data_IF_852084671326
#
_entry.id   IF_852084671326
#
_cell.length_a   1.000
_cell.length_b   1.000
_cell.length_c   1.000
_cell.angle_alpha   90.00
_cell.angle_beta   90.00
_cell.angle_gamma   90.00
#
_symmetry.space_group_name_H-M   'P 1'
#
loop_
_entity.id
_entity.type
_entity.pdbx_description
1 polymer ?
#
# COMPACT_ATOMS: atom_id res chain seq x y z
N UNK A 1 -20.34 65.50 7.42
CA UNK A 1 -20.56 66.15 6.35
C UNK A 1 -20.14 65.45 4.71
N UNK A 2 -21.43 64.76 4.11
CA UNK A 2 -21.19 64.15 3.01
C UNK A 2 -21.36 65.35 1.94
N UNK A 3 -20.91 65.36 0.68
CA UNK A 3 -21.23 65.44 -0.70
C UNK A 3 -20.03 65.13 -1.33
N UNK A 4 -20.09 64.19 -2.38
CA UNK A 4 -21.00 63.68 -3.05
C UNK A 4 -20.55 63.58 -4.33
N UNK A 5 -20.86 62.81 -5.55
CA UNK A 5 -21.29 62.56 -6.58
C UNK A 5 -20.33 61.57 -7.54
N UNK A 6 -21.20 60.45 -7.46
CA UNK A 6 -22.21 59.99 -8.47
C UNK A 6 -21.43 59.90 -10.31
N UNK A 7 -20.98 58.30 -10.36
CA UNK A 7 -21.50 57.48 -11.39
C UNK A 7 -20.31 57.47 -12.80
N UNK A 8 -19.77 56.75 -13.51
CA UNK A 8 -19.73 56.06 -14.65
C UNK A 8 -20.30 56.01 -15.45
N UNK A 9 -20.38 55.89 -16.74
CA UNK A 9 -20.59 54.68 -17.50
C UNK A 9 -19.49 53.91 -18.60
N UNK A 10 -19.35 52.47 -18.34
CA UNK A 10 -19.58 51.92 -19.88
C UNK A 10 -18.69 51.57 -20.83
N UNK A 11 -18.27 50.08 -20.74
CA UNK A 11 -17.97 49.40 -21.97
C UNK A 11 -16.53 49.25 -22.21
N UNK A 12 -16.11 47.88 -22.45
CA UNK A 12 -14.91 47.52 -23.00
C UNK A 12 -13.41 46.54 -23.11
N UNK A 13 -14.46 45.27 -22.92
CA UNK A 13 -13.27 44.42 -23.01
C UNK A 13 -12.61 44.02 -24.41
N UNK A 14 -10.94 44.44 -23.80
CA UNK A 14 -10.05 43.80 -24.42
C UNK A 14 -8.66 43.62 -23.19
N UNK A 15 -8.40 41.91 -23.46
CA UNK A 15 -7.49 41.06 -23.24
C UNK A 15 -5.92 41.24 -24.51
N UNK A 16 -4.98 41.93 -23.64
CA UNK A 16 -3.33 41.53 -23.74
C UNK A 16 -2.93 41.12 -23.07
N UNK A 17 -2.12 40.35 -23.22
CA UNK A 17 -0.76 40.08 -21.62
C UNK A 17 0.53 40.54 -22.18
N UNK A 18 1.41 40.69 -21.27
CA UNK A 18 2.64 40.29 -21.60
C UNK A 18 3.54 40.17 -19.99
N UNK A 19 3.34 38.95 -19.24
CA UNK A 19 5.42 38.40 -19.40
C UNK A 19 5.76 37.91 -18.23
N UNK A 20 5.36 37.51 -17.37
CA UNK A 20 6.74 37.43 -16.07
C UNK A 20 7.59 36.39 -16.85
N UNK A 21 8.32 36.87 -16.85
CA UNK A 21 9.73 35.75 -16.81
C UNK A 21 9.92 35.07 -15.72
N UNK A 22 9.50 34.39 -15.28
CA UNK A 22 9.81 32.90 -14.50
C UNK A 22 10.92 32.38 -15.10
N UNK A 23 12.06 32.10 -14.44
CA UNK A 23 13.17 31.49 -14.54
C UNK A 23 12.67 30.34 -14.18
N UNK A 24 12.30 28.97 -15.10
CA UNK A 24 11.93 27.57 -15.26
C UNK A 24 13.27 27.47 -14.64
N UNK A 25 13.78 27.05 -13.22
CA UNK A 25 14.81 26.11 -12.66
C UNK A 25 14.51 24.86 -13.63
N UNK A 26 15.09 23.99 -14.16
CA UNK A 26 14.40 22.29 -14.92
C UNK A 26 14.35 22.00 -13.18
N UNK A 27 13.10 21.65 -13.04
CA UNK A 27 12.91 20.39 -12.42
C UNK A 27 13.87 19.23 -12.81
N UNK A 28 14.73 19.29 -11.89
CA UNK A 28 15.52 17.49 -12.02
C UNK A 28 14.33 16.58 -11.70
N UNK A 29 13.61 15.91 -13.06
CA UNK A 29 13.03 14.80 -12.50
C UNK A 29 13.68 13.80 -11.92
N UNK A 30 13.55 14.28 -10.16
CA UNK A 30 13.20 13.71 -9.57
C UNK A 30 12.96 12.41 -9.82
N UNK A 31 13.90 11.29 -9.95
CA UNK A 31 13.34 9.39 -10.60
C UNK A 31 12.26 9.54 -9.61
N UNK A 32 10.79 9.73 -9.83
CA UNK A 32 9.79 9.14 -9.31
C UNK A 32 9.95 7.72 -8.74
N UNK A 33 10.73 7.49 -7.36
CA UNK A 33 10.62 5.86 -7.15
C UNK A 33 10.05 5.27 -7.31
N UNK A 34 9.99 4.50 -8.28
CA UNK A 34 8.96 3.20 -8.95
C UNK A 34 8.67 2.28 -7.76
N UNK A 35 7.78 2.43 -7.70
CA UNK A 35 7.40 0.96 -6.40
C UNK A 35 7.54 -0.30 -6.92
N UNK A 36 8.40 -0.85 -6.84
CA UNK A 36 7.69 -2.75 -7.21
C UNK A 36 6.36 -2.43 -7.46
N UNK A 37 5.87 -3.41 -8.72
CA UNK A 37 4.83 -3.59 -9.10
C UNK A 37 4.43 -5.48 -8.54
N UNK A 38 3.40 -4.92 -7.78
CA UNK A 38 2.37 -6.33 -6.79
C UNK A 38 1.37 -6.83 -7.97
N UNK A 39 1.79 -8.15 -7.94
CA UNK A 39 0.56 -8.78 -8.52
C UNK A 39 -0.09 -10.15 -7.92
N UNK A 40 -1.28 -10.35 -7.83
CA UNK A 40 -1.81 -11.57 -7.02
C UNK A 40 -2.62 -12.15 -7.84
N UNK A 41 -2.90 -13.70 -7.75
CA UNK A 41 -3.85 -14.39 -8.00
C UNK A 41 -4.40 -15.70 -6.96
N UNK A 42 -5.42 -15.68 -6.90
CA UNK A 42 -6.46 -17.03 -6.79
C UNK A 42 -5.92 -18.17 -7.58
N UNK A 43 -6.12 -19.41 -6.45
CA UNK A 43 -5.71 -20.77 -6.80
C UNK A 43 -7.66 -20.81 -8.08
N UNK A 44 -6.43 -21.26 -9.47
CA UNK A 44 -7.69 -21.29 -10.62
C UNK A 44 -7.60 -23.13 -10.71
N UNK A 45 -8.97 -23.72 -10.56
CA UNK A 45 -9.21 -25.22 -11.06
C UNK A 45 -9.91 -24.99 -12.06
N UNK A 46 -9.97 -25.79 -12.95
CA UNK A 46 -10.24 -25.74 -14.41
C UNK A 46 -10.15 -27.07 -14.77
N UNK A 47 -11.47 -27.74 -15.02
CA UNK A 47 -11.51 -28.74 -15.84
C UNK A 47 -11.48 -28.92 -17.33
N UNK A 48 -10.46 -29.75 -17.30
CA UNK A 48 -10.31 -30.36 -19.14
C UNK A 48 -11.53 -30.84 -19.71
N UNK A 49 -11.34 -30.54 -21.22
CA UNK A 49 -12.41 -31.35 -21.97
C UNK A 49 -12.34 -32.94 -21.78
N UNK A 50 -10.90 -33.57 -21.12
CA UNK A 50 -10.58 -35.33 -21.02
C UNK A 50 -11.43 -35.56 -19.71
N UNK A 51 -11.78 -34.44 -18.93
CA UNK A 51 -11.84 -34.80 -17.36
C UNK A 51 -11.24 -34.53 -16.12
N UNK A 52 -9.70 -34.26 -16.95
CA UNK A 52 -8.34 -34.18 -15.82
C UNK A 52 -8.48 -32.62 -15.22
N UNK A 53 -7.99 -32.43 -13.52
CA UNK A 53 -8.63 -30.93 -13.84
C UNK A 53 -6.68 -30.55 -13.64
N UNK A 54 -6.93 -29.47 -14.38
CA UNK A 54 -5.92 -28.13 -14.72
C UNK A 54 -5.85 -27.43 -13.23
N UNK A 55 -4.73 -27.31 -11.94
CA UNK A 55 -4.88 -26.55 -10.83
C UNK A 55 -3.85 -25.67 -11.26
N UNK A 56 -3.98 -24.48 -11.10
CA UNK A 56 -2.86 -23.10 -10.87
C UNK A 56 -2.63 -23.06 -9.28
N UNK A 57 -1.64 -23.13 -8.54
CA UNK A 57 -2.11 -22.58 -7.35
C UNK A 57 -1.56 -21.31 -7.08
N UNK A 58 -2.04 -20.31 -6.46
CA UNK A 58 -2.37 -18.78 -6.04
C UNK A 58 -0.83 -18.59 -5.92
N UNK A 59 -0.74 -17.01 -6.29
CA UNK A 59 0.29 -16.21 -6.25
C UNK A 59 0.25 -14.86 -5.54
N UNK A 60 1.60 -14.22 -4.89
CA UNK A 60 2.07 -12.92 -5.28
C UNK A 60 3.48 -12.40 -5.53
N UNK A 61 3.30 -11.96 -6.22
CA UNK A 61 4.50 -11.78 -6.67
C UNK A 61 4.90 -10.20 -6.76
N UNK A 62 6.65 -9.97 -6.82
CA UNK A 62 7.24 -8.44 -6.85
C UNK A 62 8.01 -8.10 -8.14
N UNK A 63 7.35 -7.39 -9.05
CA UNK A 63 8.59 -7.24 -10.00
C UNK A 63 8.53 -8.53 -10.82
N UNK A 64 7.19 -9.62 -11.25
CA UNK A 64 7.35 -10.36 -11.23
C UNK A 64 7.72 -11.78 -10.95
N UNK A 65 8.58 -11.42 -9.73
CA UNK A 65 9.03 -12.74 -9.20
C UNK A 65 8.23 -13.08 -7.45
N UNK A 66 7.65 -14.45 -7.92
CA UNK A 66 6.63 -15.04 -6.82
C UNK A 66 7.31 -15.35 -5.85
N UNK A 67 6.33 -15.02 -4.45
CA UNK A 67 7.11 -14.97 -3.20
C UNK A 67 6.33 -16.22 -2.84
N UNK A 68 7.60 -16.76 -2.11
CA UNK A 68 7.60 -18.66 -1.53
C UNK A 68 6.67 -18.11 -0.49
N UNK A 69 6.32 -17.19 0.18
CA UNK A 69 5.57 -17.39 1.54
C UNK A 69 4.30 -17.65 0.92
N UNK A 70 3.93 -17.10 -0.05
CA UNK A 70 1.95 -17.35 -0.16
C UNK A 70 1.96 -18.61 -1.50
N UNK A 71 3.20 -18.86 -1.55
CA UNK A 71 3.01 -20.72 -2.12
C UNK A 71 1.99 -21.99 -1.73
N UNK A 72 2.07 -21.98 -0.27
CA UNK A 72 1.62 -22.73 0.17
C UNK A 72 0.47 -22.30 0.07
N UNK A 73 -0.63 -21.36 -0.17
CA UNK A 73 -1.95 -21.05 0.32
C UNK A 73 -2.49 -21.72 -0.49
N UNK A 74 -4.12 -21.67 -0.29
CA UNK A 74 -5.33 -22.17 -1.08
C UNK A 74 -5.95 -21.63 -1.60
N UNK A 75 -6.01 -20.29 -1.08
CA UNK A 75 -7.00 -18.83 -1.29
C UNK A 75 -5.51 -17.49 -0.61
N UNK A 76 -5.90 -16.77 -1.74
CA UNK A 76 -4.96 -15.41 -1.43
C UNK A 76 -6.05 -14.12 -1.85
N UNK A 77 -6.55 -13.39 -0.75
CA UNK A 77 -7.35 -12.17 -0.99
C UNK A 77 -6.93 -10.72 -0.69
N UNK A 78 -6.49 -9.89 -1.55
CA UNK A 78 -5.90 -8.78 -1.51
C UNK A 78 -7.22 -7.79 -0.66
N UNK A 79 -6.87 -7.51 0.81
CA UNK A 79 -8.25 -6.73 1.85
C UNK A 79 -7.66 -5.36 1.54
N UNK A 80 -6.80 -4.91 1.75
CA UNK A 80 -6.12 -3.21 1.68
C UNK A 80 -4.65 -3.04 1.22
N UNK A 81 -4.79 -1.92 0.55
CA UNK A 81 -3.17 -1.27 0.58
C UNK A 81 -3.44 -0.21 1.16
N UNK A 82 -2.06 0.29 1.54
CA UNK A 82 -2.04 1.52 2.55
C UNK A 82 -0.17 2.07 1.85
N UNK A 83 -0.25 3.33 0.96
CA UNK A 83 0.58 3.93 0.87
C UNK A 83 1.48 4.71 1.66
N UNK A 84 2.42 4.71 2.00
CA UNK A 84 3.32 5.63 3.09
C UNK A 84 4.44 6.54 2.40
N UNK A 85 4.60 7.84 2.69
CA UNK A 85 5.56 8.20 1.84
C UNK A 85 6.75 8.82 3.28
N UNK A 86 8.09 8.11 3.08
CA UNK A 86 8.76 8.41 4.19
C UNK A 86 9.72 9.61 4.09
N UNK A 87 9.51 10.51 3.15
CA UNK A 87 9.78 11.57 2.64
C UNK A 87 11.31 11.23 2.36
N UNK A 88 12.72 11.80 2.74
CA UNK A 88 13.74 11.45 2.59
C UNK A 88 14.10 9.64 2.11
N UNK A 89 13.46 8.76 2.63
CA UNK A 89 13.21 6.89 2.79
C UNK A 89 13.21 6.90 1.55
N UNK A 90 11.57 7.70 1.38
CA UNK A 90 11.22 6.99 0.04
C UNK A 90 9.70 6.46 0.14
N UNK A 91 9.16 5.96 -0.88
CA UNK A 91 7.83 5.39 -0.17
C UNK A 91 7.74 3.79 -0.09
N UNK A 92 6.95 3.61 0.55
CA UNK A 92 6.34 2.06 0.53
C UNK A 92 5.01 1.75 0.61
N UNK A 93 4.82 0.65 0.15
CA UNK A 93 3.04 -0.07 -0.09
C UNK A 93 3.03 -1.46 0.98
N UNK A 94 2.02 -1.34 1.87
CA UNK A 94 1.76 -2.52 2.51
C UNK A 94 0.86 -2.85 1.91
N UNK A 95 0.35 -4.33 1.96
CA UNK A 95 -0.89 -4.96 1.38
C UNK A 95 -1.13 -6.20 2.15
N UNK A 96 -2.32 -6.37 2.47
CA UNK A 96 -2.99 -7.23 3.44
C UNK A 96 -3.56 -8.00 2.74
N UNK A 97 -3.69 -9.11 2.88
CA UNK A 97 -4.30 -10.38 2.19
C UNK A 97 -4.70 -11.30 3.66
N UNK A 98 -5.98 -11.87 3.26
CA UNK A 98 -6.35 -12.94 3.87
C UNK A 98 -6.08 -14.23 2.85
N UNK A 99 -5.73 -15.23 3.99
CA UNK A 99 -5.00 -16.30 3.03
C UNK A 99 -5.38 -17.29 4.01
N UNK A 100 -5.70 -18.75 2.95
CA UNK A 100 -6.26 -19.59 3.94
C UNK A 100 -5.44 -20.94 3.33
N UNK A 101 -4.59 -21.93 4.33
CA UNK A 101 -3.95 -22.95 4.13
C UNK A 101 -4.53 -23.94 4.01
N UNK A 102 -5.86 -24.14 3.87
CA UNK A 102 -6.31 -25.66 3.72
C UNK A 102 -6.24 -26.62 4.89
N UNK A 103 -7.40 -26.96 4.58
CA UNK A 103 -7.88 -27.85 6.17
C UNK A 103 -8.81 -27.16 6.90
N UNK A 104 -9.57 -28.38 7.57
CA UNK A 104 -10.90 -28.18 8.39
C UNK A 104 -10.94 -27.59 9.51
N UNK A 105 -9.59 -27.56 10.41
CA UNK A 105 -9.49 -26.43 11.36
C UNK A 105 -8.96 -25.52 11.36
N UNK A 106 -8.28 -24.88 10.24
CA UNK A 106 -7.70 -23.53 9.72
C UNK A 106 -8.17 -22.48 8.95
N UNK A 107 -8.63 -21.33 9.78
CA UNK A 107 -10.02 -20.57 9.29
C UNK A 107 -8.68 -19.82 8.45
N UNK A 108 -9.45 -18.28 7.87
CA UNK A 108 -8.97 -17.39 7.72
C UNK A 108 -7.21 -16.72 8.28
N UNK A 109 -6.33 -16.52 7.65
CA UNK A 109 -5.03 -15.76 8.61
C UNK A 109 -5.12 -14.56 7.54
N UNK A 110 -4.43 -13.40 8.03
CA UNK A 110 -3.90 -12.24 7.36
C UNK A 110 -2.21 -12.94 7.48
N UNK A 111 -2.08 -11.89 6.31
CA UNK A 111 -0.42 -12.30 5.53
C UNK A 111 -0.72 -10.49 5.34
N UNK A 112 0.61 -9.77 5.89
CA UNK A 112 1.10 -8.80 6.03
C UNK A 112 2.37 -8.47 4.29
N UNK A 113 2.32 -7.90 3.86
CA UNK A 113 3.48 -8.21 2.18
C UNK A 113 4.13 -6.53 2.69
N UNK A 114 4.89 -5.97 3.10
CA UNK A 114 5.75 -4.40 2.77
C UNK A 114 6.37 -4.82 1.91
N UNK A 115 6.35 -3.59 0.67
CA UNK A 115 7.15 -3.39 -0.08
C UNK A 115 7.80 -1.82 -0.48
N UNK A 116 9.03 -1.54 -0.37
CA UNK A 116 9.77 -0.62 -0.34
C UNK A 116 10.61 -0.76 -1.75
N UNK A 117 11.40 0.50 -2.24
CA UNK A 117 12.43 0.22 -3.26
C UNK A 117 13.44 -0.78 -2.54
N UNK A 118 14.00 -0.82 -1.95
CA UNK A 118 14.87 -1.39 -0.97
C UNK A 118 14.94 -2.60 -0.41
N UNK A 119 14.07 -2.92 -0.46
CA UNK A 119 13.84 -4.34 -0.04
C UNK A 119 12.14 -4.71 0.29
N UNK A 120 11.58 -6.02 0.52
CA UNK A 120 9.99 -6.73 0.90
C UNK A 120 10.00 -7.63 2.88
N UNK A 121 9.47 -7.38 3.13
CA UNK A 121 9.05 -7.88 4.54
C UNK A 121 7.63 -8.70 4.33
N UNK A 122 7.50 -9.89 4.59
CA UNK A 122 6.46 -10.57 4.53
C UNK A 122 6.00 -11.17 6.24
N UNK A 123 4.80 -10.82 6.35
CA UNK A 123 4.41 -11.09 8.02
C UNK A 123 3.04 -11.94 7.83
N UNK A 124 2.87 -12.95 8.52
CA UNK A 124 2.01 -13.97 8.70
C UNK A 124 2.28 -15.07 8.85
N UNK A 125 1.25 -16.27 8.20
CA UNK A 125 0.68 -17.42 8.90
C UNK A 125 1.98 -18.38 9.43
N UNK A 126 3.01 -18.54 8.34
CA UNK A 126 4.60 -18.96 8.70
C UNK A 126 5.39 -18.14 9.70
N UNK A 127 5.55 -16.51 10.25
CA UNK A 127 6.17 -16.32 10.94
C UNK A 127 5.50 -16.37 12.27
N UNK A 128 3.96 -15.42 12.26
CA UNK A 128 3.23 -15.11 13.06
C UNK A 128 1.73 -14.87 12.32
N UNK A 129 1.15 -15.86 13.01
CA UNK A 129 -0.21 -15.85 12.75
C UNK A 129 -1.13 -14.85 13.61
N UNK A 130 -0.98 -14.32 13.06
CA UNK A 130 -2.45 -12.75 14.02
C UNK A 130 -3.47 -12.75 12.79
N UNK A 131 -4.74 -12.08 13.68
CA UNK A 131 -5.92 -12.11 12.98
C UNK A 131 -6.95 -10.43 12.29
N UNK A 132 -5.59 -9.48 12.77
CA UNK A 132 -5.86 -8.18 12.88
C UNK A 132 -4.86 -7.46 12.85
N UNK A 133 -4.68 -6.31 12.10
CA UNK A 133 -3.73 -5.38 12.39
C UNK A 133 -4.50 -3.87 12.83
N UNK A 134 -3.97 -3.06 14.10
CA UNK A 134 -4.18 -2.28 14.71
C UNK A 134 -3.21 -1.07 13.94
N UNK A 135 -3.36 -0.16 13.29
CA UNK A 135 -2.94 0.74 12.87
C UNK A 135 -2.61 2.20 13.85
N UNK A 136 -1.26 2.47 14.64
CA UNK A 136 -1.55 3.86 15.22
C UNK A 136 -0.48 4.32 14.82
N UNK A 137 -1.31 5.76 14.71
CA UNK A 137 -0.30 7.03 14.43
C UNK A 137 -1.07 8.35 15.35
N UNK A 138 -0.19 8.97 15.78
CA UNK A 138 -0.18 9.79 16.45
C UNK A 138 -0.68 11.51 15.85
N UNK A 139 -0.19 11.80 14.58
CA UNK A 139 -0.53 12.71 14.35
C UNK A 139 -0.46 12.44 12.67
N UNK A 140 -0.25 13.04 11.77
CA UNK A 140 -0.12 12.82 10.21
C UNK A 140 1.26 12.99 9.64
N UNK A 141 2.12 13.49 10.74
CA UNK A 141 3.58 13.59 10.97
C UNK A 141 4.29 12.66 11.41
N UNK A 142 3.44 11.94 11.80
CA UNK A 142 4.45 10.76 12.81
C UNK A 142 4.12 9.61 11.92
N UNK A 143 5.22 8.38 11.91
CA UNK A 143 5.34 7.22 10.76
C UNK A 143 4.12 6.21 11.61
N UNK A 144 3.31 5.68 11.07
CA UNK A 144 2.48 4.68 11.46
C UNK A 144 3.31 3.69 12.55
N UNK A 145 2.56 2.89 13.48
CA UNK A 145 2.88 1.87 13.97
C UNK A 145 1.95 0.69 13.87
N UNK A 146 2.01 -0.58 13.60
CA UNK A 146 1.43 -1.81 13.32
C UNK A 146 1.48 -2.52 14.15
N UNK A 147 0.19 -2.92 15.65
CA UNK A 147 0.29 -3.71 16.32
C UNK A 147 -0.32 -5.08 15.57
N UNK A 148 0.44 -6.22 15.64
CA UNK A 148 -0.11 -7.76 15.06
C UNK A 148 -1.21 -8.03 16.58
N UNK A 149 -2.15 -8.46 16.14
CA UNK A 149 -3.62 -8.65 17.39
C UNK A 149 -3.80 -10.05 17.11
N UNK A 150 -3.63 -10.69 18.29
CA UNK A 150 -4.38 -12.39 17.84
C UNK A 150 -5.75 -12.27 18.73
N UNK A 151 -6.00 -14.06 18.65
CA UNK A 151 -7.32 -13.81 19.02
C UNK A 151 -8.07 -13.56 20.42
N UNK A 152 -7.02 -13.15 21.49
CA UNK A 152 -6.94 -13.13 22.80
C UNK A 152 -7.34 -11.16 22.62
N UNK A 153 -7.02 -11.09 21.70
CA UNK A 153 -7.01 -9.14 21.51
C UNK A 153 -6.46 -8.23 22.62
N UNK A 154 -6.40 -8.75 24.35
CA UNK A 154 -6.13 -7.76 24.79
C UNK A 154 -4.49 -7.36 24.88
N UNK A 155 -4.03 -8.19 24.50
CA UNK A 155 -2.43 -7.52 23.81
C UNK A 155 -1.84 -8.24 22.60
N UNK A 156 -1.04 -6.90 21.95
CA UNK A 156 -0.33 -7.30 20.54
C UNK A 156 0.41 -8.43 20.78
N UNK A 157 0.25 -9.55 19.93
CA UNK A 157 1.12 -10.73 19.43
C UNK A 157 2.70 -9.91 18.71
N UNK A 158 2.88 -8.49 18.73
CA UNK A 158 3.90 -7.88 17.93
C UNK A 158 3.70 -6.72 17.61
N UNK A 159 4.73 -5.76 17.49
CA UNK A 159 4.53 -4.52 16.88
C UNK A 159 5.42 -4.27 16.03
N UNK A 160 4.98 -3.88 14.59
CA UNK A 160 5.68 -3.44 13.30
C UNK A 160 6.13 -2.23 14.01
N UNK A 161 7.67 -1.31 13.54
CA UNK A 161 7.37 -0.20 13.76
C UNK A 161 8.80 0.53 12.53
N UNK A 162 8.62 1.70 12.28
CA UNK A 162 9.60 2.01 11.46
C UNK A 162 11.09 2.13 11.84
N UNK A 163 12.20 2.24 11.32
CA UNK A 163 13.61 2.23 11.59
C UNK A 163 14.34 2.53 10.39
N UNK A 164 14.89 3.92 10.38
CA UNK A 164 15.64 3.78 8.38
C UNK A 164 14.49 3.37 7.57
N UNK A 165 13.42 4.01 7.32
CA UNK A 165 12.56 3.86 6.33
C UNK A 165 12.13 2.61 5.90
N UNK A 166 11.99 1.53 7.11
CA UNK A 166 11.77 0.20 6.94
C UNK A 166 11.48 -0.27 8.09
N UNK A 167 9.92 -1.14 7.44
CA UNK A 167 9.43 -1.49 8.74
C UNK A 167 9.95 -2.38 9.26
N UNK A 168 9.85 -3.18 10.82
CA UNK A 168 10.83 -4.16 11.17
C UNK A 168 9.87 -4.53 12.68
N UNK A 169 10.07 -6.12 12.79
CA UNK A 169 9.39 -6.69 13.94
C UNK A 169 10.09 -6.06 14.85
N UNK A 170 9.67 -5.78 16.57
CA UNK A 170 10.13 -5.74 17.45
C UNK A 170 10.11 -6.79 18.69
#
# INVERSE_FOLDING_TARGET
MRIGLKSLPGKGLFVVAALLLGMVMPFSDAMAETLPKVSWENRVSTETANGDILDQPPYVSVNDIRLRAFSDMQSINLQHTLTIDHGDYGLETLHVFTVWQGGASQGEQLMLLSVTSNGILVVGPHDQDFENVRVNQINSDSAPSFDLIGADASKPLARLDYFDGRLIKQ
#
